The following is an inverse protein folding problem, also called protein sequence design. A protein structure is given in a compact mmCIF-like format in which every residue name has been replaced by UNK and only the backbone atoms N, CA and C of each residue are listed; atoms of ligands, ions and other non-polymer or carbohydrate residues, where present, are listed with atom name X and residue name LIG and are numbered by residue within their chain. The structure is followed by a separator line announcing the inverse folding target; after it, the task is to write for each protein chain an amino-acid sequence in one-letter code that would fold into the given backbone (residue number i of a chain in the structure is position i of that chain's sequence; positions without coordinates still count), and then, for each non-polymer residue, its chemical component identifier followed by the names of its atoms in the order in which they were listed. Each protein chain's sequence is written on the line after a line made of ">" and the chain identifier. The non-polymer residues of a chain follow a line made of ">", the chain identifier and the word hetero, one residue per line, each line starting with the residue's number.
data_IF_641507327896
#
_entry.id   IF_641507327896
#
_cell.length_a   1.000
_cell.length_b   1.000
_cell.length_c   1.000
_cell.angle_alpha   90.00
_cell.angle_beta   90.00
_cell.angle_gamma   90.00
#
_symmetry.space_group_name_H-M   'P 1'
#
loop_
_entity.id
_entity.type
_entity.pdbx_description
1 polymer ?
#
# COMPACT_ATOMS: atom_id res chain seq x y z
N UNK A 1 23.53 -19.11 -3.75
CA UNK A 1 23.71 -18.55 -2.74
C UNK A 1 22.80 -16.94 -2.94
N UNK A 2 21.31 -16.32 -2.02
CA UNK A 2 21.10 -14.95 -2.83
C UNK A 2 21.53 -13.78 -2.09
N UNK A 3 21.93 -13.27 -2.71
CA UNK A 3 22.45 -11.53 -2.20
C UNK A 3 21.18 -10.81 -1.62
N UNK A 4 19.76 -10.75 -1.76
CA UNK A 4 18.96 -10.30 -1.38
C UNK A 4 18.91 -10.42 0.09
N UNK A 5 18.59 -9.40 0.82
CA UNK A 5 18.28 -9.51 2.31
C UNK A 5 17.08 -9.94 2.71
N UNK A 6 15.97 -9.60 2.14
CA UNK A 6 14.70 -10.55 2.57
C UNK A 6 14.10 -11.71 2.12
N UNK A 7 15.45 -12.75 1.35
CA UNK A 7 15.41 -13.69 0.45
C UNK A 7 16.79 -14.98 1.03
N UNK A 8 17.38 -14.28 1.52
CA UNK A 8 18.94 -14.50 2.06
C UNK A 8 18.19 -15.99 2.58
N UNK A 9 18.01 -15.62 3.94
CA UNK A 9 17.64 -16.84 5.05
C UNK A 9 16.66 -17.99 4.33
N UNK A 10 15.67 -17.95 3.51
CA UNK A 10 14.94 -18.61 2.74
C UNK A 10 16.07 -19.36 1.37
N UNK A 11 17.04 -18.57 0.97
CA UNK A 11 18.25 -19.26 -0.45
C UNK A 11 17.11 -18.53 -1.73
N UNK A 12 16.71 -17.59 -1.71
CA UNK A 12 15.88 -17.07 -2.58
C UNK A 12 14.11 -16.90 -2.78
N UNK A 13 13.75 -17.80 -2.31
CA UNK A 13 12.44 -18.24 -2.14
C UNK A 13 11.52 -16.90 -1.30
N UNK A 14 10.64 -16.42 -2.44
CA UNK A 14 9.30 -15.43 -2.45
C UNK A 14 7.98 -15.83 -1.34
N UNK A 15 7.92 -17.03 -1.78
CA UNK A 15 6.67 -17.72 -1.36
C UNK A 15 5.39 -17.34 -2.18
N UNK A 16 4.55 -17.17 -1.55
CA UNK A 16 3.20 -16.43 -2.00
C UNK A 16 3.03 -15.48 -2.48
N UNK A 17 2.98 -14.57 -3.53
CA UNK A 17 3.04 -13.23 -4.20
C UNK A 17 1.74 -12.60 -4.90
N UNK A 18 1.55 -11.47 -4.66
CA UNK A 18 0.49 -11.19 -5.41
C UNK A 18 1.03 -10.25 -6.82
N UNK A 19 0.31 -10.23 -7.95
CA UNK A 19 0.77 -8.95 -8.19
C UNK A 19 0.55 -7.96 -7.72
N UNK A 20 1.67 -6.57 -8.02
CA UNK A 20 1.48 -5.10 -7.54
C UNK A 20 2.21 -5.25 -5.76
N UNK A 21 2.95 -6.52 -5.28
CA UNK A 21 3.35 -6.68 -4.09
C UNK A 21 5.25 -6.47 -4.32
N UNK A 22 5.52 -6.02 -5.84
CA UNK A 22 7.08 -5.91 -5.85
C UNK A 22 7.20 -4.70 -6.26
N UNK A 23 8.21 -4.52 -6.41
CA UNK A 23 8.62 -2.67 -6.97
C UNK A 23 8.16 -3.22 -8.56
N UNK A 24 7.76 -1.81 -9.34
CA UNK A 24 6.96 -1.79 -10.71
C UNK A 24 8.04 -3.00 -11.46
N UNK A 25 9.44 -2.45 -11.53
CA UNK A 25 10.67 -3.23 -12.45
C UNK A 25 10.73 -5.06 -12.42
N UNK A 26 10.30 -5.22 -11.51
CA UNK A 26 10.32 -6.60 -10.68
C UNK A 26 9.07 -7.22 -10.85
N UNK A 27 8.05 -6.37 -10.73
CA UNK A 27 6.44 -7.26 -10.86
C UNK A 27 6.04 -7.25 -12.22
N UNK A 28 6.64 -6.36 -13.19
CA UNK A 28 6.66 -7.11 -14.75
C UNK A 28 7.30 -7.71 -14.96
N UNK A 29 8.61 -7.82 -14.87
CA UNK A 29 9.70 -9.11 -15.33
C UNK A 29 9.06 -10.43 -14.94
N UNK A 30 8.34 -10.32 -13.51
CA UNK A 30 7.70 -11.51 -12.95
C UNK A 30 6.27 -12.03 -13.94
N UNK A 31 5.81 -11.19 -14.14
CA UNK A 31 4.68 -11.16 -15.22
C UNK A 31 4.40 -11.52 -16.57
N UNK A 32 5.56 -11.02 -16.90
CA UNK A 32 5.89 -11.65 -18.52
C UNK A 32 5.96 -13.23 -18.67
N UNK A 33 6.92 -13.50 -17.15
CA UNK A 33 7.35 -15.29 -17.29
C UNK A 33 6.50 -16.28 -17.32
N UNK A 34 6.26 -17.57 -18.13
CA UNK A 34 5.81 -18.21 -18.10
C UNK A 34 6.02 -18.98 -16.75
N UNK A 35 5.23 -19.87 -15.93
CA UNK A 35 5.25 -20.28 -15.37
C UNK A 35 6.68 -21.76 -15.26
N UNK A 36 7.64 -21.91 -14.24
CA UNK A 36 9.07 -22.60 -14.56
C UNK A 36 9.79 -21.38 -15.23
N UNK A 37 9.29 -20.19 -16.12
CA UNK A 37 10.74 -19.22 -16.79
C UNK A 37 11.54 -18.58 -15.66
N UNK A 38 12.39 -18.07 -16.57
CA UNK A 38 13.38 -17.10 -15.39
C UNK A 38 13.69 -16.06 -16.13
N UNK A 39 13.71 -15.33 -15.99
CA UNK A 39 14.26 -13.54 -16.21
C UNK A 39 15.88 -13.37 -16.83
N UNK A 40 15.48 -12.42 -17.39
CA UNK A 40 17.02 -11.78 -17.76
C UNK A 40 17.26 -10.59 -16.78
N UNK A 41 18.40 -10.57 -16.26
CA UNK A 41 18.86 -9.70 -15.02
C UNK A 41 18.05 -8.24 -15.12
N UNK A 42 17.17 -8.33 -14.24
CA UNK A 42 16.53 -7.05 -13.23
C UNK A 42 17.13 -5.93 -12.66
N UNK A 43 17.25 -4.70 -12.73
CA UNK A 43 17.06 -3.91 -12.31
C UNK A 43 16.50 -3.42 -11.07
N UNK A 44 16.78 -3.62 -9.93
CA UNK A 44 15.88 -3.00 -8.99
C UNK A 44 16.24 -2.13 -7.57
N UNK A 45 15.49 -1.76 -6.91
CA UNK A 45 15.69 -0.97 -5.90
C UNK A 45 17.10 -1.01 -4.54
N UNK A 46 16.87 -2.43 -4.76
CA UNK A 46 18.72 -3.26 -3.99
C UNK A 46 19.54 -4.00 -5.28
N UNK A 47 19.54 -3.64 -6.40
CA UNK A 47 20.21 -3.86 -7.39
C UNK A 47 20.30 -4.37 -8.08
N UNK A 48 21.08 -5.86 -8.34
CA UNK A 48 20.64 -6.49 -9.71
C UNK A 48 19.65 -8.16 -9.31
N UNK A 49 18.83 -8.56 -10.07
CA UNK A 49 17.51 -9.57 -9.71
C UNK A 49 17.49 -10.60 -10.98
N UNK A 50 17.46 -11.78 -10.33
CA UNK A 50 17.07 -12.95 -11.15
C UNK A 50 16.28 -13.37 -10.89
N UNK A 51 14.82 -13.41 -11.86
CA UNK A 51 13.69 -13.98 -10.87
C UNK A 51 13.41 -15.24 -11.40
N UNK A 52 12.56 -16.37 -10.83
CA UNK A 52 12.62 -17.61 -11.51
C UNK A 52 10.79 -18.02 -11.10
N UNK A 53 9.94 -17.48 -12.09
CA UNK A 53 8.45 -17.95 -11.62
C UNK A 53 7.90 -19.46 -11.27
N UNK A 54 7.97 -19.89 -9.86
CA UNK A 54 8.31 -21.60 -10.02
C UNK A 54 6.16 -22.00 -10.29
N UNK A 55 5.13 -21.53 -10.21
CA UNK A 55 4.31 -21.54 -10.35
C UNK A 55 3.46 -20.43 -10.16
N UNK A 56 2.14 -20.09 -11.00
CA UNK A 56 1.28 -19.34 -10.99
C UNK A 56 -0.40 -19.90 -11.24
N UNK A 57 -0.73 -19.60 -10.04
CA UNK A 57 -2.24 -19.85 -9.36
C UNK A 57 -3.48 -18.50 -9.85
N UNK A 58 -4.07 -19.10 -10.82
CA UNK A 58 -5.41 -18.31 -11.00
C UNK A 58 -6.34 -18.22 -9.62
N UNK A 59 -6.33 -17.14 -8.90
CA UNK A 59 -7.85 -17.39 -7.92
C UNK A 59 -8.98 -16.55 -8.95
N UNK A 60 -9.94 -17.55 -8.80
CA UNK A 60 -11.49 -17.37 -8.93
C UNK A 60 -12.02 -16.30 -8.33
N UNK A 61 -12.38 -14.75 -9.09
CA UNK A 61 -13.13 -14.21 -7.88
C UNK A 61 -14.49 -14.89 -7.34
N UNK A 62 -14.35 -14.61 -6.35
CA UNK A 62 -15.64 -15.14 -5.30
C UNK A 62 -16.99 -14.81 -6.08
N UNK A 63 -18.09 -15.25 -6.02
CA UNK A 63 -19.59 -14.85 -6.63
C UNK A 63 -19.98 -13.45 -6.29
N UNK A 64 -20.28 -13.10 -7.33
CA UNK A 64 -21.05 -11.54 -6.42
C UNK A 64 -21.81 -11.56 -5.35
N UNK A 65 -22.72 -12.77 -5.20
CA UNK A 65 -23.73 -12.65 -4.14
C UNK A 65 -23.54 -12.67 -2.83
N UNK A 66 -21.79 -13.75 -2.90
CA UNK A 66 -21.31 -14.03 -1.49
C UNK A 66 -20.06 -12.54 -1.18
N UNK A 67 -20.06 -12.04 -1.80
CA UNK A 67 -19.43 -10.28 -1.39
C UNK A 67 -20.42 -8.93 -1.57
N UNK A 68 -21.29 -9.35 -2.05
CA UNK A 68 -22.36 -8.02 -2.48
C UNK A 68 -22.44 -7.33 -0.84
N UNK A 69 -23.19 -7.89 0.10
CA UNK A 69 -23.33 -7.27 0.87
C UNK A 69 -21.61 -6.33 2.11
N UNK A 70 -21.01 -7.22 1.71
CA UNK A 70 -19.49 -6.19 2.03
C UNK A 70 -19.31 -5.67 1.40
N UNK A 71 -19.36 -5.26 0.03
CA UNK A 71 -19.44 -4.02 -1.09
C UNK A 71 -20.16 -3.13 -0.55
N UNK A 72 -21.64 -3.21 -0.11
CA UNK A 72 -22.58 -2.40 -0.15
C UNK A 72 -21.92 -1.60 1.24
N UNK A 73 -21.65 -2.22 2.12
CA UNK A 73 -21.10 -1.53 3.19
C UNK A 73 -20.05 -0.83 3.32
N UNK A 74 -19.01 -1.18 2.46
CA UNK A 74 -17.64 -0.53 2.07
C UNK A 74 -18.61 1.43 1.24
N UNK A 75 -19.21 0.73 0.45
CA UNK A 75 -19.56 1.81 -0.15
C UNK A 75 -20.34 3.09 0.76
N UNK A 76 -21.28 2.22 1.48
CA UNK A 76 -22.09 3.06 2.26
C UNK A 76 -20.85 3.70 3.39
N UNK A 77 -20.03 3.28 3.51
CA UNK A 77 -19.13 3.81 4.91
C UNK A 77 -18.14 4.74 3.95
N UNK A 78 -17.47 4.80 2.77
CA UNK A 78 -16.75 5.32 1.91
C UNK A 78 -17.67 6.84 1.76
N UNK A 79 -19.12 6.57 1.38
CA UNK A 79 -19.91 8.13 1.66
C UNK A 79 -19.95 8.36 2.58
N UNK A 80 -20.62 7.90 3.85
CA UNK A 80 -20.61 8.33 4.89
C UNK A 80 -19.21 9.07 5.37
N UNK A 81 -17.89 8.97 5.17
CA UNK A 81 -16.70 9.10 5.35
C UNK A 81 -16.75 10.84 4.85
N UNK A 82 -16.96 10.58 3.09
CA UNK A 82 -17.17 11.63 2.43
C UNK A 82 -17.98 12.79 3.17
N UNK A 83 -19.23 12.55 3.29
CA UNK A 83 -19.85 13.74 3.85
C UNK A 83 -19.73 14.40 5.60
N UNK A 84 -19.06 13.49 6.33
CA UNK A 84 -18.47 13.97 7.72
C UNK A 84 -17.64 14.62 7.46
N UNK A 85 -16.66 14.33 6.12
CA UNK A 85 -14.97 15.46 6.10
C UNK A 85 -15.92 16.77 5.52
N UNK A 86 -17.08 16.63 4.55
CA UNK A 86 -17.59 17.96 3.80
C UNK A 86 -18.21 18.77 5.39
N UNK A 87 -18.95 17.97 5.89
CA UNK A 87 -19.83 18.74 7.22
C UNK A 87 -18.57 19.46 8.23
N UNK A 88 -17.81 18.49 8.46
CA UNK A 88 -16.90 18.86 9.71
C UNK A 88 -15.73 20.45 8.45
N UNK A 89 -15.35 20.23 7.52
CA UNK A 89 -14.92 21.10 6.52
C UNK A 89 -15.92 22.72 6.83
N UNK A 90 -17.10 22.38 6.35
CA UNK A 90 -17.99 23.75 6.50
C UNK A 90 -18.25 23.78 8.15
N UNK A 91 -18.31 23.45 9.27
CA UNK A 91 -18.81 23.68 10.55
C UNK A 91 -17.00 24.27 10.89
N UNK A 92 -16.07 24.06 10.60
CA UNK A 92 -14.99 24.88 10.93
C UNK A 92 -14.57 26.48 10.13
N UNK A 93 -15.41 26.61 9.39
CA UNK A 93 -15.48 27.83 8.82
C UNK A 93 -16.64 28.79 9.00
N UNK A 94 -17.70 28.27 9.57
CA UNK A 94 -18.69 28.47 10.50
C UNK A 94 -18.59 29.34 11.93
N UNK A 95 -17.52 28.09 12.35
CA UNK A 95 -17.18 28.31 13.74
C UNK A 95 -15.95 29.33 14.33
N UNK A 96 -15.71 30.60 15.40
CA UNK A 96 -14.12 30.51 15.22
C UNK A 96 -13.63 29.64 16.73
N UNK A 97 -12.72 29.07 16.41
CA UNK A 97 -12.30 27.93 17.54
C UNK A 97 -10.79 28.80 17.71
N UNK A 98 -11.04 29.20 19.29
CA UNK A 98 -10.08 29.82 19.99
C UNK A 98 -9.44 29.33 20.28
N UNK A 99 -8.27 28.54 19.99
CA UNK A 99 -7.02 27.36 20.79
C UNK A 99 -6.42 27.71 21.43
N UNK A 100 -6.49 28.14 22.50
CA UNK A 100 -6.06 28.72 24.18
C UNK A 100 -5.19 27.86 24.47
N UNK A 101 -4.30 27.05 24.23
CA UNK A 101 -3.17 25.84 23.85
C UNK A 101 -2.38 26.25 23.18
N UNK A 102 -2.37 26.81 22.03
CA UNK A 102 -1.64 27.26 20.74
C UNK A 102 -0.78 28.35 21.11
N UNK A 103 -1.78 29.51 21.78
CA UNK A 103 -1.35 30.84 22.03
C UNK A 103 0.01 30.30 23.28
N UNK A 104 0.00 29.30 24.12
CA UNK A 104 0.85 29.10 25.53
C UNK A 104 2.03 28.64 24.56
N UNK A 105 1.95 27.71 24.24
CA UNK A 105 2.67 26.79 23.27
C UNK A 105 3.56 27.96 21.93
N UNK A 106 3.30 28.67 21.70
CA UNK A 106 3.74 30.06 20.92
C UNK A 106 4.44 30.55 21.68
N UNK A 107 4.27 30.96 22.86
CA UNK A 107 4.90 32.12 23.93
C UNK A 107 6.12 31.56 24.47
N UNK A 108 6.01 30.03 24.36
CA UNK A 108 7.09 29.46 25.22
C UNK A 108 8.49 29.18 23.91
N UNK A 109 7.94 29.75 22.46
CA UNK A 109 9.16 28.86 21.90
C UNK A 109 9.99 30.52 21.60
N UNK A 110 9.75 31.33 21.88
CA UNK A 110 10.44 32.53 21.31
C UNK A 110 11.84 32.34 22.52
N UNK A 111 12.54 32.68 21.68
CA UNK A 111 13.92 33.11 22.29
C UNK A 111 14.30 34.13 22.99
N UNK A 112 14.62 34.02 24.58
CA UNK A 112 14.98 35.17 25.45
C UNK A 112 16.17 35.71 24.85
N UNK A 113 16.54 37.51 24.41
CA UNK A 113 17.37 38.43 23.77
C UNK A 113 18.33 38.56 25.22
#
# INVERSE_FOLDING_TARGET
>A
MSDDTASRESGGVLGEIQPGSLPEELDRAITALAAGGVSEPVQGPAGWHVLRLVSRRAVEPPPFASVRDRLYAALVNREMLRQRGIYLRELRRTVSIDDRLDATRAAAAAPSR
#
